data_IF_201132331842
#
_entry.id   IF_201132331842
#
_cell.length_a   1.000
_cell.length_b   1.000
_cell.length_c   1.000
_cell.angle_alpha   90.00
_cell.angle_beta   90.00
_cell.angle_gamma   90.00
#
_symmetry.space_group_name_H-M   'P 1'
#
loop_
_entity.id
_entity.type
_entity.pdbx_description
1 polymer ?
#
# COMPACT_ATOMS: atom_id res chain seq x y z
N UNK A 1 3.09 -5.28 10.72
CA UNK A 1 1.46 -6.07 11.12
C UNK A 1 0.60 -6.55 10.06
N UNK A 2 -0.11 -5.10 9.87
CA UNK A 2 -1.23 -5.33 8.27
C UNK A 2 -0.87 -6.18 7.06
N UNK A 3 0.56 -6.27 6.31
CA UNK A 3 0.56 -7.00 5.40
C UNK A 3 1.75 -8.01 5.78
N UNK A 4 2.19 -8.47 7.08
CA UNK A 4 3.51 -9.20 7.44
C UNK A 4 3.19 -10.56 6.77
N UNK A 5 1.81 -11.15 6.49
CA UNK A 5 2.14 -12.58 6.06
C UNK A 5 1.57 -12.68 4.77
N UNK A 6 1.39 -11.45 4.09
CA UNK A 6 0.78 -11.44 2.58
C UNK A 6 1.69 -11.78 1.91
N UNK A 7 1.52 -13.07 0.93
CA UNK A 7 2.12 -14.00 -0.29
C UNK A 7 2.55 -12.70 -0.97
N UNK A 8 1.66 -11.08 -1.33
CA UNK A 8 1.75 -10.29 -2.35
C UNK A 8 2.44 -9.21 -1.86
N UNK A 9 3.28 -8.82 -0.30
CA UNK A 9 3.70 -8.13 -0.31
C UNK A 9 4.95 -8.53 -0.17
N UNK A 10 6.39 -8.28 -1.07
CA UNK A 10 7.38 -8.56 -1.08
C UNK A 10 8.51 -7.63 0.09
N UNK A 11 7.84 -6.12 0.50
CA UNK A 11 8.30 -5.51 1.19
C UNK A 11 7.66 -4.16 1.71
N UNK A 12 7.94 -3.79 3.04
CA UNK A 12 7.60 -2.54 2.92
C UNK A 12 8.98 -1.62 3.69
N UNK A 13 9.06 -0.95 2.87
CA UNK A 13 10.30 0.37 3.45
C UNK A 13 9.69 1.52 3.32
N UNK A 14 10.51 2.72 4.22
CA UNK A 14 10.42 4.24 4.53
C UNK A 14 10.40 4.91 5.72
N UNK A 15 11.07 5.82 5.97
CA UNK A 15 11.21 6.94 7.12
C UNK A 15 10.40 8.00 7.21
N UNK A 16 9.68 7.84 8.82
CA UNK A 16 8.94 9.03 8.87
C UNK A 16 7.43 9.27 8.07
N UNK A 17 6.95 10.23 7.41
CA UNK A 17 5.85 10.42 6.49
C UNK A 17 6.06 9.53 4.77
N UNK A 18 6.86 8.71 4.53
CA UNK A 18 7.43 8.34 3.60
C UNK A 18 7.48 6.99 3.30
N UNK A 19 6.35 6.22 2.95
CA UNK A 19 6.21 4.78 3.19
C UNK A 19 6.21 3.98 1.45
N UNK A 20 7.05 3.06 1.26
CA UNK A 20 6.45 2.58 0.23
C UNK A 20 6.13 0.88 0.80
N UNK A 21 4.80 0.39 -0.08
CA UNK A 21 4.66 -0.92 -0.09
C UNK A 21 4.71 -1.95 -1.31
N UNK A 22 5.57 -3.26 -1.46
CA UNK A 22 5.91 -3.56 -3.03
C UNK A 22 5.17 -4.43 -3.10
N UNK A 23 4.13 -4.81 -4.09
CA UNK A 23 3.43 -5.42 -4.65
C UNK A 23 4.02 -6.53 -5.16
N UNK A 24 4.08 -7.87 -5.31
CA UNK A 24 4.53 -8.58 -6.31
C UNK A 24 3.01 -9.83 -6.27
N UNK A 25 3.42 -10.60 -7.67
CA UNK A 25 2.36 -11.80 -7.88
C UNK A 25 2.79 -12.59 -6.20
N UNK A 26 4.02 -12.71 -6.11
CA UNK A 26 4.25 -14.06 -5.28
C UNK A 26 5.77 -14.26 -4.19
N UNK A 27 6.06 -14.40 -3.40
CA UNK A 27 7.44 -14.02 -2.80
C UNK A 27 8.16 -15.07 -2.90
N UNK A 28 8.22 -15.72 -4.18
CA UNK A 28 9.26 -16.74 -4.77
C UNK A 28 9.54 -16.52 -5.86
N UNK A 29 9.42 -15.16 -6.87
CA UNK A 29 9.36 -14.62 -7.78
C UNK A 29 9.70 -14.13 -7.99
N UNK A 30 9.09 -12.84 -6.85
CA UNK A 30 8.93 -11.38 -6.73
C UNK A 30 8.62 -10.62 -8.35
N UNK A 31 7.70 -11.13 -8.97
CA UNK A 31 7.48 -10.51 -10.19
C UNK A 31 6.77 -9.06 -9.95
N UNK A 32 6.96 -8.21 -10.14
CA UNK A 32 5.53 -6.77 -9.61
C UNK A 32 4.60 -7.30 -10.29
N UNK A 33 4.00 -7.16 -9.71
CA UNK A 33 2.09 -7.49 -9.72
C UNK A 33 1.61 -5.42 -10.06
N UNK A 34 1.26 -4.99 -10.94
CA UNK A 34 1.22 -3.64 -10.97
C UNK A 34 -0.49 -3.67 -11.09
N UNK A 35 -1.15 -5.02 -11.46
CA UNK A 35 -2.90 -5.09 -11.98
C UNK A 35 -3.02 -5.05 -9.94
N UNK A 36 -2.81 -5.80 -9.12
CA UNK A 36 -3.24 -6.13 -7.86
C UNK A 36 -2.84 -4.36 -7.25
N UNK A 37 -1.67 -3.63 -7.95
CA UNK A 37 -1.46 -2.42 -7.24
C UNK A 37 -2.36 -1.30 -7.33
N UNK A 38 -2.79 -1.41 -8.65
CA UNK A 38 -4.20 -0.53 -9.33
C UNK A 38 -5.37 -0.98 -8.46
N UNK A 39 -5.82 -1.96 -8.33
CA UNK A 39 -6.78 -2.37 -7.55
C UNK A 39 -6.82 -1.74 -5.84
N UNK A 40 -5.97 -2.06 -5.68
CA UNK A 40 -5.72 -1.79 -4.11
C UNK A 40 -5.58 0.03 -3.75
N UNK A 41 -4.71 0.26 -5.01
CA UNK A 41 -5.14 2.17 -5.48
C UNK A 41 -6.65 2.51 -5.26
N UNK A 42 -7.48 1.78 -6.40
CA UNK A 42 -8.62 2.08 -6.64
C UNK A 42 -9.53 1.96 -5.52
N UNK A 43 -9.63 0.69 -4.60
CA UNK A 43 -10.06 0.83 -3.63
C UNK A 43 -10.09 1.53 -1.87
N UNK A 44 -8.99 2.00 -2.09
CA UNK A 44 -8.70 3.05 -1.31
C UNK A 44 -9.12 4.31 -1.56
N UNK A 45 -9.36 4.62 -2.96
CA UNK A 45 -9.55 6.00 -3.54
C UNK A 45 -11.15 5.89 -2.97
N UNK A 46 -12.09 4.50 -3.56
CA UNK A 46 -13.23 4.66 -3.41
C UNK A 46 -13.77 4.72 -1.59
N UNK A 47 -12.57 4.54 -0.81
CA UNK A 47 -12.92 4.43 0.44
C UNK A 47 -12.54 6.38 0.84
N UNK A 48 -12.37 7.05 0.00
CA UNK A 48 -11.68 8.48 0.58
C UNK A 48 -10.67 8.74 0.59
N UNK A 49 -9.62 7.80 0.82
CA UNK A 49 -7.95 7.95 0.80
C UNK A 49 -7.31 7.59 -0.65
N UNK A 50 -6.27 9.00 -0.53
CA UNK A 50 -5.35 8.84 -2.04
C UNK A 50 -4.68 8.45 -2.52
N UNK A 51 -3.98 7.62 -2.64
CA UNK A 51 -2.61 7.21 -2.41
C UNK A 51 -2.10 6.72 -3.46
N UNK A 52 -0.88 6.36 -4.53
CA UNK A 52 -0.88 6.32 -5.92
C UNK A 52 0.53 5.33 -6.28
N UNK A 53 0.26 4.74 -7.48
CA UNK A 53 1.91 3.74 -7.39
C UNK A 53 2.75 4.23 -8.26
N UNK A 54 4.51 4.23 -7.69
CA UNK A 54 5.70 4.50 -8.10
C UNK A 54 6.29 3.43 -8.27
N UNK A 55 7.49 3.60 -8.93
CA UNK A 55 8.60 3.07 -9.31
C UNK A 55 8.36 2.38 -10.91
N UNK A 56 9.59 1.81 -11.54
CA UNK A 56 9.60 1.57 -12.92
C UNK A 56 8.34 0.40 -13.20
N UNK A 57 8.24 -0.73 -12.65
CA UNK A 57 6.54 -1.32 -12.57
C UNK A 57 5.17 -0.62 -11.87
N UNK A 58 5.15 0.13 -11.74
CA UNK A 58 4.01 0.88 -10.94
C UNK A 58 3.67 0.07 -9.84
N UNK A 59 4.58 -0.84 -9.16
CA UNK A 59 3.79 -1.90 -8.52
C UNK A 59 3.99 -1.54 -6.80
N UNK A 60 4.69 -0.48 -6.21
CA UNK A 60 4.62 -0.21 -5.37
C UNK A 60 4.05 1.13 -4.78
N UNK A 61 3.21 0.92 -3.98
CA UNK A 61 1.85 1.70 -3.24
C UNK A 61 2.76 2.62 -2.74
N UNK A 62 2.90 4.00 -2.43
CA UNK A 62 3.40 5.47 -2.22
C UNK A 62 2.50 5.98 -1.05
N UNK A 63 2.75 6.27 0.25
CA UNK A 63 2.07 6.52 1.07
C UNK A 63 2.89 7.94 1.88
N UNK A 64 2.89 9.21 1.03
CA UNK A 64 3.06 10.34 1.42
C UNK A 64 2.49 11.25 1.83
N UNK A 65 2.10 11.34 2.76
CA UNK A 65 0.92 12.67 3.27
C UNK A 65 1.68 13.90 3.45
N UNK A 66 0.89 14.84 3.50
CA UNK A 66 1.11 16.24 3.87
C UNK A 66 1.75 16.58 5.30
N UNK A 67 2.95 16.91 5.76
CA UNK A 67 2.81 17.25 6.84
C UNK A 67 2.66 17.42 8.01
N UNK A 68 1.10 18.17 7.94
CA UNK A 68 0.30 18.50 8.63
C UNK A 68 -0.72 17.31 9.20
N UNK A 69 -0.16 16.16 8.28
CA UNK A 69 -0.79 14.55 8.69
C UNK A 69 -1.17 14.08 9.87
N UNK A 70 -2.06 14.15 10.83
CA UNK A 70 -1.78 13.87 12.43
C UNK A 70 -2.10 12.31 12.61
N UNK A 71 -2.51 12.46 13.88
CA UNK A 71 -2.51 11.08 14.44
C UNK A 71 -4.07 10.44 14.05
N UNK A 72 -5.02 10.93 13.94
CA UNK A 72 -6.11 10.99 13.51
C UNK A 72 -6.32 10.21 11.74
N UNK A 73 -5.44 10.88 11.20
CA UNK A 73 -5.28 10.62 9.54
C UNK A 73 -4.60 9.17 9.85
N UNK A 74 -3.66 8.93 10.57
CA UNK A 74 -2.55 7.97 10.31
C UNK A 74 -3.85 6.66 10.76
N UNK A 75 -4.66 6.90 12.02
CA UNK A 75 -5.61 5.85 12.24
C UNK A 75 -6.73 5.63 11.31
N UNK A 76 -7.13 6.60 10.42
CA UNK A 76 -7.65 6.18 9.60
C UNK A 76 -7.18 5.42 8.52
N UNK A 77 -6.30 5.59 8.05
CA UNK A 77 -5.50 5.19 6.90
C UNK A 77 -5.22 3.79 7.25
N UNK A 78 -4.72 3.57 8.53
CA UNK A 78 -4.47 2.34 8.57
C UNK A 78 -5.45 1.23 8.81
N UNK A 79 -6.94 1.58 9.41
CA UNK A 79 -7.96 0.92 9.50
C UNK A 79 -8.45 0.66 8.38
N UNK A 80 -8.77 1.83 7.21
CA UNK A 80 -8.93 1.96 5.53
C UNK A 80 -7.66 0.32 5.03
N UNK A 81 -6.66 0.95 5.29
CA UNK A 81 -5.59 0.12 4.67
C UNK A 81 -5.66 -1.20 5.09
N UNK A 82 -6.02 -1.44 6.62
CA UNK A 82 -6.07 -2.89 6.99
C UNK A 82 -7.17 -3.84 6.63
N UNK A 83 -8.58 -2.67 6.43
CA UNK A 83 -9.83 -3.75 5.50
C UNK A 83 -9.20 -4.09 3.98
N UNK A 84 -8.69 -3.12 2.77
CA UNK A 84 -8.50 -3.10 1.89
C UNK A 84 -7.42 -4.43 1.98
N UNK A 85 -6.02 -4.49 2.19
CA UNK A 85 -5.45 -5.50 2.83
C UNK A 85 -5.69 -6.72 2.80
N UNK A 86 -6.96 -7.00 3.60
CA UNK A 86 -7.28 -8.29 4.22
C UNK A 86 -8.05 -9.04 2.95
N UNK A 87 -8.77 -8.18 2.19
CA UNK A 87 -9.37 -8.54 1.08
C UNK A 87 -8.43 -8.98 -0.37
N UNK A 88 -7.09 -8.20 -0.35
CA UNK A 88 -6.71 -8.09 -1.55
C UNK A 88 -5.52 -8.98 -1.41
N UNK A 89 -4.85 -8.04 -0.73
CA UNK A 89 -3.27 -8.82 0.08
C UNK A 89 -3.20 -9.99 0.77
#
# INVERSE_FOLDING_TARGET
>A
EITKDSPYVAEVRGAGLYVGVEIVKDRETLEPDRLLTEDVINDMRDRRILINGTGKSANTLKIRPPLAFDSADVTRFLETFAEVAKNRL
#
